data_IF_905307188624
#
_entry.id   IF_905307188624
#
_cell.length_a   1.000
_cell.length_b   1.000
_cell.length_c   1.000
_cell.angle_alpha   90.00
_cell.angle_beta   90.00
_cell.angle_gamma   90.00
#
_symmetry.space_group_name_H-M   'P 1'
#
loop_
_entity.id
_entity.type
_entity.pdbx_description
1 polymer ?
#
# COMPACT_ATOMS: atom_id res chain seq x y z
N UNK A 1 17.51 30.89 -51.15
CA UNK A 1 18.78 30.08 -50.31
C UNK A 1 17.67 29.17 -49.76
N UNK A 2 17.60 27.87 -50.31
CA UNK A 2 16.89 26.77 -49.95
C UNK A 2 17.19 25.81 -48.35
N UNK A 3 15.75 25.46 -47.99
CA UNK A 3 15.73 24.72 -46.60
C UNK A 3 16.21 23.20 -47.20
N UNK A 4 16.83 22.74 -45.92
CA UNK A 4 17.20 21.30 -45.96
C UNK A 4 16.82 20.84 -44.60
N UNK A 5 15.97 19.73 -44.40
CA UNK A 5 15.16 19.02 -43.36
C UNK A 5 16.29 18.18 -43.01
N UNK A 6 16.64 17.91 -41.83
CA UNK A 6 17.50 17.09 -40.99
C UNK A 6 16.48 16.00 -40.26
N UNK A 7 16.44 14.61 -40.93
CA UNK A 7 16.11 13.09 -40.67
C UNK A 7 17.09 12.60 -39.75
N UNK A 8 16.60 11.96 -38.71
CA UNK A 8 17.15 11.04 -37.68
C UNK A 8 16.76 9.74 -37.71
N UNK A 9 16.79 9.23 -38.97
CA UNK A 9 16.71 7.88 -39.48
C UNK A 9 18.01 6.90 -39.39
N UNK A 10 18.82 6.94 -38.30
CA UNK A 10 19.67 5.81 -38.20
C UNK A 10 19.92 5.65 -36.50
N UNK A 11 19.17 4.95 -36.12
CA UNK A 11 19.96 3.65 -35.43
C UNK A 11 18.64 2.03 -35.44
N UNK A 12 18.51 1.42 -36.51
CA UNK A 12 17.59 0.47 -36.18
C UNK A 12 18.95 -0.57 -37.23
N UNK A 13 19.84 -1.48 -36.59
CA UNK A 13 20.61 -2.58 -37.05
C UNK A 13 21.33 -3.34 -35.76
N UNK A 14 20.75 -3.58 -34.99
CA UNK A 14 21.38 -4.81 -34.15
C UNK A 14 20.18 -5.51 -33.55
N UNK A 15 19.88 -6.22 -34.50
CA UNK A 15 18.56 -7.37 -34.14
C UNK A 15 18.64 -8.72 -35.27
N UNK A 16 19.81 -9.00 -35.12
CA UNK A 16 19.90 -10.98 -35.89
C UNK A 16 21.24 -11.25 -36.00
N UNK A 17 21.65 -12.44 -34.79
CA UNK A 17 22.26 -13.12 -34.99
C UNK A 17 22.47 -13.77 -33.01
N UNK A 18 21.47 -14.87 -32.86
CA UNK A 18 21.92 -15.60 -32.14
C UNK A 18 21.03 -16.79 -31.65
N UNK A 19 20.45 -17.89 -33.47
CA UNK A 19 19.95 -19.08 -32.57
C UNK A 19 19.87 -19.34 -31.23
N UNK A 20 19.16 -19.84 -30.63
CA UNK A 20 18.93 -20.31 -29.41
C UNK A 20 18.22 -22.08 -29.85
N UNK A 21 19.21 -22.74 -30.38
CA UNK A 21 19.29 -24.47 -30.31
C UNK A 21 18.75 -25.28 -29.12
N UNK A 22 17.65 -25.92 -29.88
CA UNK A 22 16.88 -26.76 -28.30
C UNK A 22 17.72 -27.34 -27.73
N UNK A 23 18.09 -27.08 -26.40
CA UNK A 23 18.58 -28.50 -25.74
C UNK A 23 17.84 -28.24 -24.42
N UNK A 24 16.94 -29.57 -24.37
CA UNK A 24 16.57 -29.91 -23.10
C UNK A 24 17.19 -30.94 -22.73
N UNK A 25 17.57 -30.28 -21.64
CA UNK A 25 18.72 -30.71 -20.42
C UNK A 25 17.81 -31.22 -19.47
N UNK A 26 17.41 -32.66 -19.25
CA UNK A 26 16.90 -33.05 -18.06
C UNK A 26 17.63 -33.05 -16.91
N UNK A 27 17.40 -32.09 -15.93
CA UNK A 27 18.21 -32.22 -14.85
C UNK A 27 17.99 -33.48 -14.07
N UNK A 28 18.83 -33.92 -13.19
CA UNK A 28 18.38 -35.05 -12.28
C UNK A 28 17.78 -34.57 -10.99
N UNK A 29 16.97 -35.48 -10.12
CA UNK A 29 16.59 -34.65 -8.62
C UNK A 29 17.82 -35.33 -8.13
N UNK A 30 18.11 -34.10 -6.88
CA UNK A 30 19.37 -34.14 -6.35
C UNK A 30 18.87 -35.02 -5.01
N UNK A 31 19.64 -36.03 -4.31
CA UNK A 31 19.96 -37.06 -4.04
C UNK A 31 20.18 -36.04 -2.73
N UNK A 32 19.10 -36.66 -1.57
CA UNK A 32 18.74 -36.20 0.32
C UNK A 32 20.40 -36.54 0.67
N UNK A 33 20.75 -35.88 1.09
CA UNK A 33 22.58 -35.62 1.57
C UNK A 33 21.63 -35.49 3.18
N UNK A 34 21.69 -36.86 4.17
CA UNK A 34 21.58 -36.74 5.21
C UNK A 34 22.96 -36.35 5.66
N UNK A 35 22.86 -35.40 7.11
CA UNK A 35 23.80 -35.20 7.27
C UNK A 35 23.79 -35.70 8.74
N UNK A 36 24.54 -36.41 9.48
CA UNK A 36 24.70 -36.83 10.98
C UNK A 36 25.17 -35.59 11.61
N UNK A 37 24.31 -35.28 12.36
CA UNK A 37 25.03 -34.77 13.98
C UNK A 37 25.46 -35.53 14.68
N UNK A 38 26.43 -35.77 14.37
CA UNK A 38 27.57 -35.37 15.84
C UNK A 38 28.32 -34.70 15.71
N UNK A 39 28.07 -34.02 16.75
CA UNK A 39 29.55 -32.63 17.25
C UNK A 39 28.87 -32.17 18.33
N UNK A 40 29.44 -31.36 19.24
CA UNK A 40 29.25 -31.24 20.76
C UNK A 40 28.98 -29.61 20.52
N UNK A 41 27.46 -29.29 20.59
CA UNK A 41 27.13 -27.87 20.24
C UNK A 41 28.44 -26.59 21.44
N UNK A 42 28.32 -25.54 20.82
CA UNK A 42 29.22 -24.95 21.45
C UNK A 42 28.47 -23.74 22.10
N UNK A 43 29.23 -23.07 23.20
CA UNK A 43 27.90 -22.57 24.38
C UNK A 43 27.70 -21.22 23.48
N UNK A 44 26.12 -20.93 24.04
CA UNK A 44 25.53 -19.66 23.34
C UNK A 44 26.16 -18.89 23.66
N UNK A 45 26.69 -17.90 23.07
CA UNK A 45 27.29 -16.27 23.18
C UNK A 45 25.75 -15.56 23.24
N UNK A 46 25.72 -15.52 24.47
CA UNK A 46 24.51 -14.33 24.67
C UNK A 46 24.95 -12.90 24.31
N UNK A 47 24.24 -12.61 23.16
CA UNK A 47 23.88 -11.52 22.61
C UNK A 47 22.93 -11.16 23.63
N UNK A 48 23.70 -9.85 24.33
CA UNK A 48 22.94 -9.20 25.35
C UNK A 48 21.79 -8.28 23.91
N UNK A 49 20.81 -8.52 24.21
CA UNK A 49 19.38 -7.99 23.45
C UNK A 49 19.88 -6.62 23.71
N UNK A 50 20.17 -5.25 23.38
CA UNK A 50 19.55 -3.91 23.49
C UNK A 50 18.25 -3.60 23.25
N UNK A 51 18.00 -2.66 23.66
CA UNK A 51 15.92 -2.78 24.16
C UNK A 51 15.86 -2.05 22.95
N UNK A 52 15.59 -2.61 21.79
CA UNK A 52 14.47 -1.91 20.38
C UNK A 52 13.66 -1.49 20.98
N UNK A 53 12.60 -2.19 22.46
CA UNK A 53 11.25 -1.83 22.04
C UNK A 53 10.99 -0.43 23.08
N UNK A 54 12.86 0.00 23.99
CA UNK A 54 12.28 1.66 24.68
C UNK A 54 12.18 2.65 23.47
N UNK A 55 13.40 2.33 22.10
CA UNK A 55 13.30 3.62 21.26
C UNK A 55 11.67 3.57 20.53
N UNK A 56 10.92 2.15 19.83
CA UNK A 56 9.27 2.43 19.73
C UNK A 56 8.38 3.01 20.14
N UNK A 57 8.43 3.14 21.66
CA UNK A 57 7.45 3.94 22.27
C UNK A 57 7.60 4.95 22.52
N UNK A 58 9.23 6.08 22.58
CA UNK A 58 9.29 7.24 22.63
C UNK A 58 8.58 7.66 21.44
N UNK A 59 8.96 6.98 20.05
CA UNK A 59 8.67 7.67 18.63
C UNK A 59 7.34 7.84 18.37
N UNK A 60 6.10 7.05 18.70
CA UNK A 60 4.94 6.75 18.86
C UNK A 60 4.71 7.88 19.73
N UNK A 61 4.90 8.28 20.95
CA UNK A 61 4.40 9.23 22.16
C UNK A 61 4.57 10.85 21.23
N UNK A 62 5.62 11.05 20.55
CA UNK A 62 6.23 12.42 20.14
C UNK A 62 4.72 12.65 18.84
N UNK A 63 4.17 11.52 17.99
CA UNK A 63 3.73 11.49 17.18
C UNK A 63 2.42 11.78 17.68
N UNK A 64 2.11 11.31 18.58
CA UNK A 64 0.76 11.59 19.34
C UNK A 64 0.66 13.01 19.38
N UNK A 65 1.52 13.69 20.40
CA UNK A 65 1.52 15.21 20.79
C UNK A 65 1.91 16.07 19.52
N UNK A 66 2.66 15.76 18.35
CA UNK A 66 2.53 16.31 17.28
C UNK A 66 1.03 16.59 16.44
N UNK A 67 0.33 15.30 16.40
CA UNK A 67 -1.53 15.18 15.79
C UNK A 67 -2.08 15.85 16.62
N UNK A 68 -1.80 16.06 18.02
CA UNK A 68 -2.55 16.45 19.17
C UNK A 68 -2.59 18.01 19.07
N UNK A 69 -1.49 18.30 18.81
CA UNK A 69 -0.94 20.05 18.57
C UNK A 69 -1.89 20.64 17.21
N UNK A 70 -1.78 19.82 16.21
CA UNK A 70 -1.95 20.40 15.18
C UNK A 70 -3.42 20.50 14.67
N UNK A 71 -4.09 19.49 15.49
CA UNK A 71 -5.36 19.35 15.22
C UNK A 71 -6.20 20.09 16.46
N UNK A 72 -6.60 21.18 16.85
CA UNK A 72 -7.36 21.56 17.75
C UNK A 72 -8.84 21.11 17.80
N UNK A 73 -9.60 20.70 18.43
CA UNK A 73 -10.55 19.93 18.80
C UNK A 73 -10.97 18.75 18.27
N UNK A 74 -9.76 18.69 17.80
CA UNK A 74 -9.85 16.71 17.34
C UNK A 74 -10.82 16.78 15.97
N UNK A 75 -10.62 15.33 15.05
CA UNK A 75 -11.27 15.36 14.03
C UNK A 75 -12.57 15.76 13.32
N UNK A 76 -13.64 15.95 14.79
CA UNK A 76 -14.48 16.48 14.26
C UNK A 76 -14.83 17.82 13.81
N UNK A 77 -13.92 18.50 14.26
CA UNK A 77 -13.83 20.00 13.96
C UNK A 77 -13.55 20.55 13.23
N UNK A 78 -12.82 19.83 12.19
CA UNK A 78 -11.99 20.16 10.85
C UNK A 78 -12.48 20.48 9.55
N UNK A 79 -12.30 21.87 9.38
CA UNK A 79 -14.04 22.02 7.81
C UNK A 79 -12.82 20.84 6.56
N UNK A 80 -11.54 20.54 6.50
CA UNK A 80 -11.09 19.65 5.27
C UNK A 80 -10.95 18.47 5.64
N UNK A 81 -12.52 17.73 5.70
CA UNK A 81 -12.59 16.40 5.83
C UNK A 81 -13.28 15.31 4.98
N UNK A 82 -12.35 14.14 5.00
CA UNK A 82 -12.73 12.93 3.98
C UNK A 82 -13.34 11.44 4.97
N UNK A 83 -14.25 11.06 4.18
CA UNK A 83 -14.27 9.52 5.03
C UNK A 83 -14.89 8.79 3.80
N UNK A 84 -13.66 7.44 4.05
CA UNK A 84 -13.78 6.42 2.84
C UNK A 84 -14.12 4.97 3.76
N UNK A 85 -14.72 3.92 2.38
CA UNK A 85 -14.70 3.37 3.70
C UNK A 85 -14.77 2.09 2.53
N UNK A 86 -14.04 0.77 3.01
CA UNK A 86 -13.93 -0.52 2.04
C UNK A 86 -14.12 -1.76 2.39
N UNK A 87 -14.85 -2.74 2.11
CA UNK A 87 -15.03 -4.06 2.78
C UNK A 87 -15.77 -3.50 4.27
N UNK A 88 -15.33 -3.70 4.92
CA UNK A 88 -15.35 -3.96 7.00
C UNK A 88 -14.62 -2.92 7.65
N UNK A 89 -13.38 -1.45 6.56
CA UNK A 89 -12.88 -0.75 6.77
C UNK A 89 -13.35 0.34 6.96
N UNK A 90 -12.82 1.05 7.90
CA UNK A 90 -13.32 2.69 7.32
C UNK A 90 -12.25 3.84 8.38
N UNK A 91 -12.35 4.72 7.45
CA UNK A 91 -11.38 5.60 7.42
C UNK A 91 -11.28 7.00 7.92
N UNK A 92 -11.71 7.63 8.68
CA UNK A 92 -11.61 9.40 8.83
C UNK A 92 -10.21 10.09 8.41
N UNK A 93 -10.19 10.97 7.54
CA UNK A 93 -9.26 11.53 6.93
C UNK A 93 -9.54 13.19 7.02
N UNK A 94 -8.22 13.55 7.70
CA UNK A 94 -8.25 15.51 8.02
C UNK A 94 -7.08 15.74 7.14
N UNK A 95 -7.22 16.74 6.36
CA UNK A 95 -6.09 17.32 5.83
C UNK A 95 -5.74 18.53 6.14
N UNK A 96 -4.47 18.86 6.67
CA UNK A 96 -4.00 20.12 6.87
C UNK A 96 -2.98 20.75 5.77
N UNK A 97 -2.57 22.09 5.84
CA UNK A 97 -1.63 22.29 4.89
C UNK A 97 -0.08 22.32 5.61
N UNK A 98 0.88 21.76 4.91
CA UNK A 98 2.47 21.32 4.73
C UNK A 98 3.18 20.79 4.39
N UNK A 99 4.06 19.37 5.25
CA UNK A 99 5.23 19.13 4.50
C UNK A 99 5.15 17.59 3.78
N UNK A 100 4.02 17.27 3.86
CA UNK A 100 3.82 15.60 3.44
C UNK A 100 3.66 14.60 4.00
N UNK A 101 3.56 15.01 5.44
CA UNK A 101 3.91 14.08 6.46
C UNK A 101 2.18 13.22 6.65
N UNK A 102 2.55 11.76 6.41
CA UNK A 102 1.10 10.85 6.71
C UNK A 102 1.16 10.27 8.20
N UNK A 103 0.24 10.57 8.96
CA UNK A 103 0.26 9.73 10.32
C UNK A 103 -0.85 9.06 10.23
N UNK A 104 -1.16 7.56 10.20
CA UNK A 104 -1.97 6.75 10.63
C UNK A 104 -2.33 6.57 12.24
N UNK A 105 -3.45 6.87 12.75
CA UNK A 105 -4.00 6.28 14.07
C UNK A 105 -2.52 6.25 15.28
N UNK A 106 -1.81 7.75 14.67
CA UNK A 106 -0.71 7.94 15.63
C UNK A 106 0.53 7.38 15.62
N UNK A 107 0.55 6.81 14.26
CA UNK A 107 1.97 6.02 14.04
C UNK A 107 2.40 6.33 12.20
N UNK A 108 3.44 6.34 12.27
CA UNK A 108 3.66 6.95 11.19
C UNK A 108 3.31 5.92 10.02
N UNK A 109 2.86 6.74 8.37
CA UNK A 109 2.54 5.07 7.75
C UNK A 109 3.56 4.20 7.36
N UNK A 110 4.59 4.21 7.20
CA UNK A 110 6.20 3.26 6.96
C UNK A 110 5.79 2.07 7.91
N UNK A 111 5.09 2.56 9.16
CA UNK A 111 5.06 1.66 10.28
C UNK A 111 4.08 1.03 10.28
N UNK A 112 3.04 1.70 10.16
CA UNK A 112 1.63 1.31 10.05
C UNK A 112 1.51 -0.23 9.29
N UNK A 113 1.57 0.51 7.89
CA UNK A 113 1.25 -0.38 6.75
C UNK A 113 2.49 -1.57 6.52
N UNK A 114 3.62 -1.35 7.44
CA UNK A 114 4.53 -2.62 7.78
C UNK A 114 5.66 -2.59 6.24
N UNK A 115 5.96 -1.44 6.05
CA UNK A 115 6.58 -1.00 4.92
C UNK A 115 6.20 -1.65 3.86
N UNK A 116 5.02 -2.26 3.12
CA UNK A 116 4.71 -2.54 2.34
C UNK A 116 4.48 -1.48 0.90
N UNK A 117 5.13 -1.35 -0.15
CA UNK A 117 5.60 -0.30 -1.10
C UNK A 117 3.64 -0.38 -1.54
N UNK A 118 3.28 -1.26 -2.13
CA UNK A 118 2.05 -1.15 -2.49
C UNK A 118 0.71 -0.22 -1.57
N UNK A 119 1.04 -0.91 -0.64
CA UNK A 119 -0.17 0.50 0.60
C UNK A 119 0.36 1.65 0.54
N UNK A 120 1.96 1.69 0.72
CA UNK A 120 1.95 3.38 0.72
C UNK A 120 1.78 4.02 -0.81
N UNK A 121 2.23 3.10 -1.61
CA UNK A 121 2.12 3.76 -3.02
C UNK A 121 0.28 4.17 -3.06
N UNK A 122 -0.47 3.19 -3.15
CA UNK A 122 -2.46 3.95 -2.82
C UNK A 122 -2.47 4.82 -2.07
N UNK A 123 -1.90 5.22 -0.72
CA UNK A 123 -1.93 6.00 -0.14
C UNK A 123 -1.58 7.45 -0.62
N UNK A 124 -0.66 7.56 -1.53
CA UNK A 124 -0.21 8.54 -2.31
C UNK A 124 -0.57 9.27 -3.14
N UNK A 125 -1.08 7.92 -4.13
CA UNK A 125 -1.60 8.03 -5.27
C UNK A 125 -2.33 9.43 -5.63
N UNK A 126 -3.81 9.52 -4.74
CA UNK A 126 -4.73 10.82 -4.58
C UNK A 126 -3.59 12.01 -4.66
N UNK A 127 -2.67 12.45 -3.99
CA UNK A 127 -2.17 13.46 -3.65
C UNK A 127 -0.82 13.53 -4.93
N UNK A 128 -0.72 12.47 -5.88
CA UNK A 128 0.56 12.24 -6.57
C UNK A 128 -0.30 13.09 -7.88
N UNK A 129 -1.47 12.59 -8.09
CA UNK A 129 -2.18 12.80 -9.13
C UNK A 129 -2.25 14.49 -9.36
N UNK A 130 -2.54 15.46 -8.34
CA UNK A 130 -2.59 16.43 -8.14
C UNK A 130 -1.10 17.46 -7.89
N UNK A 131 -0.03 16.95 -7.65
CA UNK A 131 1.00 17.15 -7.25
C UNK A 131 1.28 17.60 -6.22
N UNK A 132 0.47 17.19 -5.06
CA UNK A 132 0.36 17.99 -3.77
C UNK A 132 1.27 16.75 -2.70
N UNK A 133 1.94 16.27 -2.98
CA UNK A 133 2.48 15.54 -1.78
C UNK A 133 3.15 15.86 -1.09
N UNK A 134 3.91 17.33 -1.34
CA UNK A 134 4.90 18.30 -0.02
C UNK A 134 3.95 19.54 0.46
N UNK A 135 2.43 19.55 0.04
CA UNK A 135 1.75 20.77 0.50
C UNK A 135 1.20 20.35 1.43
N UNK A 136 0.55 19.34 1.91
CA UNK A 136 -0.77 18.56 2.68
C UNK A 136 0.22 17.40 3.83
N UNK A 137 -0.26 17.64 5.08
CA UNK A 137 -0.23 16.80 6.07
C UNK A 137 -1.89 15.64 6.15
N UNK A 138 -1.64 14.37 6.25
CA UNK A 138 -2.33 13.78 6.48
C UNK A 138 -2.89 13.10 7.73
N UNK A 139 -3.33 13.30 8.35
CA UNK A 139 -3.79 12.68 9.01
C UNK A 139 -5.25 11.58 9.36
N UNK A 140 -4.90 10.38 9.89
CA UNK A 140 -6.07 9.24 9.78
C UNK A 140 -6.07 8.57 11.00
N UNK A 141 -7.73 8.34 11.00
CA UNK A 141 -8.31 7.82 12.27
C UNK A 141 -8.87 6.35 11.50
N UNK A 142 -8.23 5.07 11.51
CA UNK A 142 -8.56 3.86 10.44
C UNK A 142 -8.71 2.88 11.38
N UNK A 143 -10.06 2.20 11.64
CA UNK A 143 -10.30 1.14 12.22
C UNK A 143 -11.43 0.04 11.12
N UNK A 144 -11.54 -1.24 11.71
CA UNK A 144 -12.31 -2.21 10.92
C UNK A 144 -11.53 -2.99 9.76
N UNK A 145 -11.58 -3.97 9.23
CA UNK A 145 -10.92 -4.89 8.36
C UNK A 145 -9.67 -5.08 8.47
N UNK A 146 -8.80 -5.30 7.46
CA UNK A 146 -7.15 -5.51 7.88
C UNK A 146 -6.62 -4.10 6.84
N UNK A 147 -5.75 -4.08 7.07
CA UNK A 147 -4.68 -3.33 6.39
C UNK A 147 -4.71 -3.09 5.09
N UNK A 148 -4.97 -4.02 3.96
CA UNK A 148 -5.09 -3.49 2.83
C UNK A 148 -6.27 -2.61 2.49
N UNK A 149 -7.66 -3.32 3.24
CA UNK A 149 -9.04 -2.31 3.40
C UNK A 149 -9.10 -1.05 3.81
N UNK A 150 -8.14 -0.83 4.88
CA UNK A 150 -7.71 0.54 5.46
C UNK A 150 -7.05 1.37 4.60
N UNK A 151 -5.70 0.87 4.11
CA UNK A 151 -5.07 1.69 2.70
C UNK A 151 -6.40 2.26 1.89
N UNK A 152 -7.36 1.91 1.26
CA UNK A 152 -7.52 1.98 -0.04
C UNK A 152 -9.27 2.91 0.82
N UNK A 153 -9.72 2.33 1.56
CA UNK A 153 -10.71 3.55 3.04
C UNK A 153 -9.80 5.35 2.61
N UNK A 154 -8.35 4.86 3.02
CA UNK A 154 -7.55 5.84 3.41
C UNK A 154 -7.73 6.56 1.66
N UNK A 155 -7.19 6.42 1.17
CA UNK A 155 -7.21 6.74 -0.44
C UNK A 155 -8.11 7.50 -0.81
N UNK A 156 -9.63 6.70 -0.68
CA UNK A 156 -11.09 7.28 -1.17
C UNK A 156 -11.16 8.75 0.13
N UNK A 157 -10.41 8.21 1.48
CA UNK A 157 -10.72 9.51 2.30
C UNK A 157 -10.12 10.70 1.77
N UNK A 158 -9.01 10.30 1.50
CA UNK A 158 -8.35 11.58 0.73
C UNK A 158 -8.36 12.28 -0.57
N UNK A 159 -8.73 11.72 -1.48
CA UNK A 159 -9.76 11.99 -2.82
C UNK A 159 -10.66 13.27 -2.18
N UNK A 160 -11.63 12.53 -1.30
CA UNK A 160 -12.84 13.39 -0.97
C UNK A 160 -12.34 14.43 -0.25
N UNK A 161 -11.35 14.68 0.71
CA UNK A 161 -11.16 15.83 1.41
C UNK A 161 -10.50 16.78 0.81
N UNK A 162 -9.81 16.15 -0.87
CA UNK A 162 -8.84 16.99 -1.98
C UNK A 162 -10.29 17.93 -2.52
N UNK A 163 -11.44 16.97 -3.04
CA UNK A 163 -12.55 17.95 -3.22
C UNK A 163 -13.35 18.93 -2.46
N UNK A 164 -13.27 18.96 -1.27
CA UNK A 164 -13.95 19.84 -0.13
C UNK A 164 -12.61 21.07 -0.43
N UNK A 165 -11.16 21.01 -0.83
CA UNK A 165 -10.45 21.76 -0.41
C UNK A 165 -11.03 22.86 -2.14
N UNK A 166 -11.11 22.12 -2.96
CA UNK A 166 -11.68 22.64 -4.93
C UNK A 166 -12.36 21.48 -5.70
N UNK A 167 -12.90 21.94 -5.69
CA UNK A 167 -14.37 21.18 -6.99
C UNK A 167 -13.76 21.02 -7.77
N UNK A 168 -12.53 21.91 -8.42
CA UNK A 168 -11.71 21.76 -9.81
C UNK A 168 -10.82 20.37 -10.42
N UNK A 169 -10.82 20.02 -8.76
CA UNK A 169 -9.87 18.62 -8.43
C UNK A 169 -10.93 17.62 -9.33
N UNK A 170 -12.07 17.65 -9.20
CA UNK A 170 -13.08 16.62 -9.82
C UNK A 170 -12.84 15.83 -10.90
N UNK A 171 -12.41 16.86 -11.96
CA UNK A 171 -12.07 16.34 -13.50
C UNK A 171 -10.74 15.10 -13.09
N UNK A 172 -9.82 15.53 -12.78
CA UNK A 172 -8.22 14.36 -12.54
C UNK A 172 -8.37 13.35 -11.87
N UNK A 173 -9.19 13.89 -10.51
CA UNK A 173 -9.60 12.36 -9.77
C UNK A 173 -10.39 11.50 -10.28
N UNK A 174 -11.66 12.08 -10.93
CA UNK A 174 -12.85 10.58 -12.10
C UNK A 174 -12.05 10.29 -12.61
N UNK A 175 -11.06 10.66 -13.41
CA UNK A 175 -10.18 10.23 -14.79
C UNK A 175 -9.40 8.92 -14.21
N UNK A 176 -8.59 9.15 -12.70
CA UNK A 176 -7.75 7.94 -12.34
C UNK A 176 -8.87 7.26 -11.50
N UNK A 177 -10.41 7.08 -11.99
CA UNK A 177 -10.93 6.19 -10.99
C UNK A 177 -10.90 6.43 -9.29
N UNK A 178 -10.64 7.11 -8.33
CA UNK A 178 -9.83 7.37 -7.40
C UNK A 178 -11.50 7.77 -6.46
N UNK A 179 -12.40 8.29 -6.97
CA UNK A 179 -13.56 9.01 -6.17
C UNK A 179 -14.59 7.86 -6.00
N UNK A 180 -14.46 6.53 -7.17
CA UNK A 180 -15.95 5.44 -6.95
C UNK A 180 -15.38 4.71 -5.82
N UNK A 181 -16.50 4.67 -5.26
CA UNK A 181 -16.16 3.28 -3.82
C UNK A 181 -16.25 2.46 -4.43
N UNK A 182 -15.10 1.12 -4.28
CA UNK A 182 -15.20 0.17 -4.18
C UNK A 182 -16.48 -0.78 -3.64
N UNK A 183 -17.24 -1.43 -4.13
CA UNK A 183 -18.74 -2.09 -3.74
C UNK A 183 -18.19 -3.69 -3.47
N UNK A 184 -17.29 -4.12 -4.17
CA UNK A 184 -16.65 -5.54 -3.96
C UNK A 184 -17.39 -5.84 -1.84
N UNK A 185 -17.69 -6.79 -1.79
CA UNK A 185 -17.60 -7.62 -0.57
C UNK A 185 -17.58 -8.86 -0.31
N UNK A 186 -16.82 -9.50 0.65
CA UNK A 186 -17.19 -11.01 0.81
C UNK A 186 -18.90 -11.35 0.80
N UNK A 187 -18.83 -12.29 -0.17
CA UNK A 187 -20.31 -12.90 -0.64
C UNK A 187 -20.40 -13.98 0.58
N UNK A 188 -21.77 -13.89 1.29
CA UNK A 188 -22.00 -15.32 2.09
C UNK A 188 -22.12 -16.69 1.91
N UNK A 189 -21.56 -17.65 2.93
CA UNK A 189 -21.65 -18.93 2.84
C UNK A 189 -23.15 -19.35 2.58
N UNK A 190 -23.15 -20.08 1.65
CA UNK A 190 -24.75 -20.14 0.85
C UNK A 190 -25.11 -21.82 1.57
N UNK A 191 -26.48 -22.04 1.95
CA UNK A 191 -26.23 -23.39 2.61
C UNK A 191 -26.17 -24.64 1.27
N UNK A 192 -25.89 -25.66 1.59
CA UNK A 192 -25.46 -27.09 0.92
C UNK A 192 -23.43 -26.87 0.07
N UNK A 193 -23.22 -25.33 0.21
CA UNK A 193 -21.37 -25.07 -0.39
C UNK A 193 -20.63 -25.10 0.56
N UNK A 194 -19.38 -25.23 0.62
CA UNK A 194 -18.34 -25.35 1.41
C UNK A 194 -18.09 -24.02 2.02
N UNK A 195 -18.09 -23.25 1.08
CA UNK A 195 -17.78 -22.07 0.80
C UNK A 195 -18.97 -21.14 -0.01
N UNK A 196 -18.73 -19.53 -0.53
CA UNK A 196 -19.77 -18.85 -0.93
C UNK A 196 -20.13 -19.95 -2.45
N UNK A 197 -19.44 -19.97 -3.50
CA UNK A 197 -19.42 -20.76 -4.61
C UNK A 197 -18.81 -22.23 -4.86
N UNK A 198 -17.88 -22.72 -3.59
CA UNK A 198 -17.40 -24.09 -3.81
C UNK A 198 -18.42 -25.18 -3.27
N UNK A 199 -18.48 -26.04 -4.23
CA UNK A 199 -19.52 -27.10 -4.16
C UNK A 199 -18.85 -28.30 -3.00
N UNK A 200 -19.39 -29.15 -2.65
CA UNK A 200 -18.80 -30.44 -1.94
C UNK A 200 -18.51 -30.91 -3.46
N UNK A 201 -17.18 -32.05 -3.21
CA UNK A 201 -16.97 -33.14 -4.25
C UNK A 201 -18.35 -33.79 -4.31
N UNK A 202 -19.12 -34.89 -4.82
CA UNK A 202 -19.71 -35.50 -5.20
C UNK A 202 -19.01 -36.43 -6.24
N UNK A 203 -19.69 -37.68 -6.21
CA UNK A 203 -19.33 -39.01 -6.85
C UNK A 203 -20.76 -39.20 -7.55
N UNK A 204 -21.20 -39.15 -8.91
CA UNK A 204 -22.18 -39.09 -9.34
C UNK A 204 -22.86 -40.60 -8.92
N UNK A 205 -22.11 -41.76 -8.54
CA UNK A 205 -22.21 -43.24 -9.04
C UNK A 205 -21.29 -43.68 -7.74
#
# INVERSE_FOLDING_TARGET
MATTSISIAFLSSSLSKLSFSSNISSSPRPKTLTLSRNGPTPPALTLKSLPLVAVATAEVANLEKYVKSRLPGGFAAQTIFGTGRRKSASARVVLKEGTGKVIINSRDAKEYLQGNPLWLQYVKVPLLTLGYESSYDVFVKAQGGGLSGQVQAISLGIARALLKVSEDHRGPLRLEGLLTRDSRVVERKKAGLKKARKAPQFSKR
#
